data_IF_319054139706
#
_entry.id   IF_319054139706
#
_cell.length_a   1.000
_cell.length_b   1.000
_cell.length_c   1.000
_cell.angle_alpha   90.00
_cell.angle_beta   90.00
_cell.angle_gamma   90.00
#
_symmetry.space_group_name_H-M   'P 1'
#
loop_
_entity.id
_entity.type
_entity.pdbx_description
1 polymer ?
#
# COMPACT_ATOMS: atom_id res chain seq x y z
N UNK A 1 15.67 10.18 -2.53
CA UNK A 1 14.88 10.60 -1.68
C UNK A 1 13.66 10.13 -1.17
N UNK A 2 13.40 10.17 0.06
CA UNK A 2 12.04 9.19 0.38
C UNK A 2 11.22 10.15 0.59
N UNK A 3 9.89 10.08 0.32
CA UNK A 3 8.92 10.82 -0.08
C UNK A 3 7.81 10.18 1.30
N UNK A 4 6.91 11.06 2.47
CA UNK A 4 5.95 10.47 2.84
C UNK A 4 4.54 10.20 1.78
N UNK A 5 4.45 9.15 1.92
CA UNK A 5 2.94 9.00 0.93
C UNK A 5 2.07 7.49 2.13
N UNK A 6 0.71 7.98 1.76
CA UNK A 6 -0.04 6.67 2.00
C UNK A 6 0.24 5.77 1.24
N UNK A 7 0.50 4.63 1.62
CA UNK A 7 0.62 3.24 1.33
C UNK A 7 -0.97 1.69 2.02
N UNK A 8 -1.38 1.35 1.00
CA UNK A 8 -1.92 -0.06 1.54
C UNK A 8 -1.37 -1.12 1.56
N UNK A 9 -1.18 -1.62 2.92
CA UNK A 9 -0.20 -2.73 2.76
C UNK A 9 -0.75 -3.73 3.27
N UNK A 10 -0.28 -4.91 2.24
CA UNK A 10 -1.08 -5.93 2.47
C UNK A 10 0.07 -7.03 2.74
N UNK A 11 -0.60 -7.55 4.29
CA UNK A 11 -0.03 -8.78 4.46
C UNK A 11 -0.36 -10.47 4.90
N UNK A 12 0.05 -11.22 4.53
CA UNK A 12 -0.37 -12.52 4.53
C UNK A 12 0.46 -13.26 5.70
N UNK A 13 -0.17 -14.08 6.46
CA UNK A 13 0.72 -14.74 7.50
C UNK A 13 1.10 -13.96 8.25
N UNK A 14 0.91 -12.54 8.62
CA UNK A 14 1.84 -12.27 9.33
C UNK A 14 3.34 -10.97 8.58
N UNK A 15 3.02 -11.62 7.73
CA UNK A 15 4.39 -10.90 6.23
C UNK A 15 3.55 -10.12 5.86
N UNK A 16 4.45 -9.33 5.31
CA UNK A 16 4.33 -8.37 4.37
C UNK A 16 4.69 -8.51 2.83
N UNK A 17 3.51 -9.02 1.98
CA UNK A 17 3.69 -9.19 0.67
C UNK A 17 3.65 -8.35 -0.37
N UNK A 18 2.84 -7.10 -0.16
CA UNK A 18 2.84 -6.22 -1.33
C UNK A 18 2.59 -5.11 -0.63
N UNK A 19 2.75 -3.89 -1.35
CA UNK A 19 2.20 -2.45 -0.99
C UNK A 19 2.01 -1.45 -2.33
N UNK A 20 0.36 -0.52 -2.15
CA UNK A 20 0.43 0.21 -3.10
C UNK A 20 0.53 1.39 -2.82
N UNK A 21 0.84 2.12 -3.33
CA UNK A 21 1.13 4.03 -3.04
C UNK A 21 -0.85 4.24 -3.09
N UNK A 22 -1.03 5.01 -2.76
CA UNK A 22 -2.66 6.01 -2.94
C UNK A 22 -2.30 7.45 -2.61
N UNK A 23 -3.01 8.05 -3.22
CA UNK A 23 -2.79 9.21 -3.46
C UNK A 23 -3.30 9.90 -2.09
N UNK A 24 -4.20 9.55 -0.92
CA UNK A 24 -4.97 9.92 -0.05
C UNK A 24 -5.20 9.18 0.54
N UNK A 25 -5.95 8.80 1.93
CA UNK A 25 -6.02 8.19 3.08
C UNK A 25 -7.32 8.00 2.32
N UNK A 26 -8.18 8.58 1.90
CA UNK A 26 -10.14 8.04 1.59
C UNK A 26 -9.74 6.89 0.57
N UNK A 27 -8.75 7.11 -0.85
CA UNK A 27 -8.50 6.09 -1.61
C UNK A 27 -7.83 4.77 -0.91
N UNK A 28 -7.53 4.58 -0.20
CA UNK A 28 -6.80 4.08 0.79
C UNK A 28 -7.34 2.83 1.32
N UNK A 29 -8.96 3.71 2.40
CA UNK A 29 -9.82 3.41 2.59
C UNK A 29 -10.74 2.16 1.94
N UNK A 30 -11.00 2.68 0.67
CA UNK A 30 -11.92 2.36 -0.06
C UNK A 30 -11.40 1.17 -1.12
N UNK A 31 -10.08 1.36 -0.94
CA UNK A 31 -9.55 0.06 -1.53
C UNK A 31 -9.55 -0.87 -0.58
N UNK A 32 -9.40 -1.27 0.98
CA UNK A 32 -9.38 -1.90 1.80
C UNK A 32 -10.66 -2.46 1.84
N UNK A 33 -11.72 -1.50 1.90
CA UNK A 33 -12.87 -2.18 2.23
C UNK A 33 -13.73 -2.70 0.99
N UNK A 34 -12.68 -2.82 -0.40
CA UNK A 34 -13.21 -3.56 -1.78
C UNK A 34 -12.77 -4.51 -1.26
N UNK A 35 -11.26 -4.57 -1.11
CA UNK A 35 -11.03 -6.26 -0.71
C UNK A 35 -10.98 -6.88 0.18
N UNK A 36 -11.63 -6.51 1.19
CA UNK A 36 -12.62 -6.88 2.73
C UNK A 36 -13.38 -7.72 2.12
N UNK A 37 -14.38 -6.90 1.32
CA UNK A 37 -15.70 -7.42 0.62
C UNK A 37 -16.15 -8.26 0.28
N UNK A 38 -14.87 -8.54 -1.26
CA UNK A 38 -14.74 -9.19 -1.85
C UNK A 38 -13.97 -10.64 -1.58
N UNK A 39 -13.71 -10.94 -0.53
CA UNK A 39 -12.89 -11.89 0.02
C UNK A 39 -12.29 -12.09 0.62
N UNK A 40 -11.53 -10.85 1.55
CA UNK A 40 -10.81 -11.35 2.76
C UNK A 40 -11.01 -12.76 3.32
N UNK A 41 -10.06 -13.35 3.23
CA UNK A 41 -9.83 -15.06 3.67
C UNK A 41 -8.70 -14.10 5.34
N UNK A 42 -9.21 -15.43 6.35
CA UNK A 42 -8.48 -15.20 7.30
C UNK A 42 -6.86 -14.68 7.49
N UNK A 43 -6.32 -15.04 6.47
CA UNK A 43 -4.80 -15.10 6.91
C UNK A 43 -4.33 -13.66 6.05
N UNK A 44 -5.32 -12.89 5.13
CA UNK A 44 -5.15 -11.72 4.84
C UNK A 44 -5.30 -10.91 5.20
N UNK A 45 -4.33 -9.49 5.74
CA UNK A 45 -4.62 -8.41 6.32
C UNK A 45 -4.33 -7.26 5.91
N UNK A 46 -4.99 -6.18 5.43
CA UNK A 46 -4.58 -4.72 4.80
C UNK A 46 -4.55 -3.80 6.22
N UNK A 47 -4.06 -3.10 5.38
CA UNK A 47 -3.76 -1.88 6.44
C UNK A 47 -3.63 -0.21 5.98
N UNK A 48 -4.02 0.44 6.06
CA UNK A 48 -3.66 1.46 5.55
C UNK A 48 -2.56 2.74 6.45
N UNK A 49 -1.85 3.17 5.89
CA UNK A 49 -0.56 4.10 6.85
C UNK A 49 0.14 4.37 5.76
N UNK A 50 0.61 5.55 6.25
CA UNK A 50 1.55 6.58 5.92
C UNK A 50 2.90 6.70 5.66
N UNK A 51 4.01 6.08 5.13
CA UNK A 51 5.11 5.51 5.11
C UNK A 51 6.01 6.54 4.49
N UNK A 52 7.49 6.14 4.97
CA UNK A 52 8.52 7.10 3.79
C UNK A 52 8.83 5.84 2.67
N UNK A 53 8.93 6.02 1.69
CA UNK A 53 9.56 5.32 0.42
C UNK A 53 10.14 6.07 -0.70
N UNK A 54 10.44 5.30 -1.42
CA UNK A 54 11.40 5.82 -2.38
C UNK A 54 9.99 5.43 -3.54
N UNK A 55 9.74 6.77 -4.44
CA UNK A 55 8.97 6.42 -5.31
C UNK A 55 9.31 6.88 -6.31
N UNK A 56 9.20 5.87 -7.62
CA UNK A 56 9.86 6.27 -8.87
C UNK A 56 8.78 6.34 -9.73
N UNK A 57 8.69 6.95 -10.76
CA UNK A 57 7.90 7.37 -12.12
C UNK A 57 8.33 6.91 -12.75
N UNK A 58 7.59 6.16 -13.79
CA UNK A 58 7.61 5.17 -14.89
C UNK A 58 7.77 6.34 -16.26
N UNK A 59 8.20 5.51 -17.31
CA UNK A 59 8.14 6.50 -18.66
C UNK A 59 6.64 6.45 -19.07
N UNK A 60 5.58 5.82 -17.88
CA UNK A 60 3.98 5.76 -18.89
C UNK A 60 3.36 6.85 -18.02
N UNK A 61 4.46 7.18 -16.62
CA UNK A 61 4.05 8.50 -15.57
C UNK A 61 3.06 7.70 -14.72
N UNK A 62 3.55 6.36 -14.19
CA UNK A 62 3.11 5.75 -12.92
C UNK A 62 3.71 5.40 -12.01
N UNK A 63 3.46 6.17 -10.89
CA UNK A 63 4.17 5.96 -10.07
C UNK A 63 4.25 4.63 -9.03
N UNK A 64 5.77 3.99 -8.91
CA UNK A 64 5.66 3.24 -8.35
C UNK A 64 6.57 2.75 -6.89
N UNK A 65 6.29 2.20 -6.12
CA UNK A 65 7.43 2.06 -4.61
C UNK A 65 8.08 1.46 -5.21
N UNK A 66 9.63 1.57 -5.27
CA UNK A 66 10.90 1.31 -5.36
C UNK A 66 11.76 0.41 -3.91
N UNK A 67 11.29 1.19 -2.71
CA UNK A 67 11.68 1.14 -1.44
C UNK A 67 10.69 1.38 -0.69
N UNK A 68 10.52 0.56 0.61
CA UNK A 68 9.75 1.07 1.68
C UNK A 68 10.46 1.34 3.09
N UNK A 69 10.49 2.09 3.75
CA UNK A 69 11.18 2.43 5.11
C UNK A 69 9.81 2.13 5.79
N UNK A 70 10.52 0.98 6.81
CA UNK A 70 9.28 0.78 7.96
C UNK A 70 9.85 0.60 9.21
N UNK A 71 9.59 1.72 9.93
CA UNK A 71 10.08 1.59 11.51
C UNK A 71 9.16 0.25 12.18
#
# INVERSE_FOLDING_TARGET
MFEIIFALLMYLNGNLENYSPKSNLADCLEQKRKVERDGGTSSVRMECKEVKAIVEVDKFGVKRIKQIKQD
#
